data_IF_980179805819
#
_entry.id   IF_980179805819
#
_cell.length_a   1.000
_cell.length_b   1.000
_cell.length_c   1.000
_cell.angle_alpha   90.00
_cell.angle_beta   90.00
_cell.angle_gamma   90.00
#
_symmetry.space_group_name_H-M   'P 1'
#
loop_
_entity.id
_entity.type
_entity.pdbx_description
1 polymer ?
#
# COMPACT_ATOMS: atom_id res chain seq x y z
N UNK A 1 -0.02 -10.59 -17.96
CA UNK A 1 -1.19 -10.87 -17.66
C UNK A 1 -0.53 -11.07 -15.65
N UNK A 2 -0.84 -10.28 -14.69
CA UNK A 2 -0.54 -10.62 -13.62
C UNK A 2 -0.61 -11.86 -12.64
N UNK A 3 0.16 -12.71 -12.38
CA UNK A 3 -0.53 -13.65 -12.17
C UNK A 3 -0.81 -14.22 -10.38
N UNK A 4 -0.92 -13.19 -9.56
CA UNK A 4 -0.76 -13.26 -8.59
C UNK A 4 -2.68 -12.84 -8.23
N UNK A 5 -3.65 -13.55 -9.06
CA UNK A 5 -5.01 -12.85 -8.80
C UNK A 5 -5.51 -13.74 -7.80
N UNK A 6 -4.89 -15.10 -7.55
CA UNK A 6 -5.81 -16.30 -6.22
C UNK A 6 -5.04 -16.23 -5.33
N UNK A 7 -4.92 -16.46 -4.26
CA UNK A 7 -4.58 -17.22 -3.05
C UNK A 7 -4.27 -18.63 -2.99
N UNK A 8 -3.03 -19.06 -2.55
CA UNK A 8 -3.21 -20.77 -2.62
C UNK A 8 -4.16 -21.13 -0.81
N UNK A 9 -5.27 -21.20 -0.98
CA UNK A 9 -5.81 -22.06 0.33
C UNK A 9 -6.39 -23.27 -0.45
N UNK A 10 -6.82 -24.19 0.80
CA UNK A 10 -7.73 -25.13 0.72
C UNK A 10 -8.81 -25.06 -0.09
N UNK A 11 -9.24 -25.46 -1.39
CA UNK A 11 -10.42 -25.24 -1.56
C UNK A 11 -11.70 -24.57 -1.11
N UNK A 12 -11.92 -26.02 0.03
CA UNK A 12 -12.86 -25.61 1.63
C UNK A 12 -13.10 -24.31 2.05
N UNK A 13 -11.60 -23.78 2.19
CA UNK A 13 -11.62 -23.01 3.05
C UNK A 13 -12.23 -21.37 2.29
N UNK A 14 -11.35 -21.37 0.90
CA UNK A 14 -11.56 -20.22 0.38
C UNK A 14 -13.51 -19.90 -0.07
N UNK A 15 -13.75 -21.23 -0.31
CA UNK A 15 -15.27 -21.47 -0.93
C UNK A 15 -15.96 -20.65 0.49
N UNK A 16 -15.95 -20.94 1.85
CA UNK A 16 -16.27 -20.94 3.43
C UNK A 16 -15.67 -18.91 2.67
N UNK A 17 -14.45 -18.46 3.21
CA UNK A 17 -14.67 -17.54 3.19
C UNK A 17 -15.08 -16.22 2.33
N UNK A 18 -15.56 -16.65 1.06
CA UNK A 18 -16.05 -16.34 0.03
C UNK A 18 -17.81 -16.01 0.44
N UNK A 19 -18.09 -17.52 1.14
CA UNK A 19 -19.65 -17.26 1.11
C UNK A 19 -19.77 -16.46 2.49
N UNK A 20 -19.02 -16.26 3.42
CA UNK A 20 -19.00 -15.55 4.31
C UNK A 20 -19.15 -14.17 3.71
N UNK A 21 -17.88 -13.59 3.41
CA UNK A 21 -18.24 -12.33 3.39
C UNK A 21 -19.06 -11.40 2.21
N UNK A 22 -19.88 -12.59 0.93
CA UNK A 22 -20.59 -12.05 0.61
C UNK A 22 -22.25 -12.26 1.23
N UNK A 23 -22.16 -13.18 1.89
CA UNK A 23 -23.45 -12.85 3.28
C UNK A 23 -23.62 -11.71 4.01
N UNK A 24 -22.27 -11.26 4.51
CA UNK A 24 -21.82 -10.21 5.15
C UNK A 24 -22.38 -8.99 4.61
N UNK A 25 -22.24 -8.94 2.87
CA UNK A 25 -21.86 -7.27 2.56
C UNK A 25 -23.37 -6.71 2.25
N UNK A 26 -24.44 -7.65 2.62
CA UNK A 26 -25.62 -7.14 2.45
C UNK A 26 -26.24 -6.43 3.87
N UNK A 27 -25.77 -6.65 4.59
CA UNK A 27 -25.59 -6.45 6.00
C UNK A 27 -24.85 -4.91 6.68
N UNK A 28 -23.93 -4.38 5.25
CA UNK A 28 -23.15 -3.77 5.14
C UNK A 28 -23.84 -2.01 5.76
N UNK A 29 -25.17 -2.06 5.16
CA UNK A 29 -26.28 -0.97 5.46
C UNK A 29 -27.19 -0.64 6.52
N UNK A 30 -26.78 -1.90 7.42
CA UNK A 30 -26.85 -1.76 8.67
C UNK A 30 -26.49 -1.17 9.97
N UNK A 31 -24.89 -1.06 9.38
CA UNK A 31 -23.69 -0.55 9.88
C UNK A 31 -22.04 -0.08 9.53
N UNK A 32 -22.71 0.83 8.78
CA UNK A 32 -21.99 1.50 7.63
C UNK A 32 -20.90 1.98 8.42
N UNK A 33 -20.52 2.16 9.46
CA UNK A 33 -19.49 3.39 10.44
C UNK A 33 -19.11 2.61 11.11
N UNK A 34 -19.41 1.34 11.55
CA UNK A 34 -18.49 0.60 12.15
C UNK A 34 -17.50 -0.44 11.77
N UNK A 35 -16.15 -0.36 12.25
CA UNK A 35 -15.36 -0.89 12.40
C UNK A 35 -15.29 -2.38 11.46
N UNK A 36 -14.54 -2.86 10.55
CA UNK A 36 -14.88 -3.89 10.17
C UNK A 36 -14.68 -5.25 11.19
N UNK A 37 -13.77 -5.02 12.14
CA UNK A 37 -13.47 -5.92 12.71
C UNK A 37 -14.87 -6.10 13.78
N UNK A 38 -14.96 -4.94 14.43
CA UNK A 38 -16.65 -5.06 15.40
C UNK A 38 -17.63 -5.13 14.35
N UNK A 39 -17.93 -5.22 13.32
CA UNK A 39 -18.91 -5.46 11.92
C UNK A 39 -19.18 -6.68 11.96
N UNK A 40 -17.76 -7.67 11.41
CA UNK A 40 -17.70 -8.95 11.22
C UNK A 40 -17.85 -9.72 12.70
N UNK A 41 -17.24 -9.11 14.02
CA UNK A 41 -17.39 -9.91 15.13
C UNK A 41 -19.00 -9.94 15.86
N UNK A 42 -19.76 -8.56 15.62
CA UNK A 42 -21.16 -8.70 15.87
C UNK A 42 -22.02 -9.67 15.14
N UNK A 43 -21.52 -10.45 13.75
CA UNK A 43 -22.41 -11.93 13.20
C UNK A 43 -21.91 -12.88 13.45
N UNK A 44 -20.46 -12.81 14.03
CA UNK A 44 -19.68 -14.43 13.90
C UNK A 44 -19.03 -14.43 14.97
N UNK A 45 -18.71 -13.86 15.99
CA UNK A 45 -18.05 -13.70 16.90
C UNK A 45 -16.49 -12.75 16.74
N UNK A 46 -15.88 -13.21 17.57
CA UNK A 46 -14.71 -11.97 17.72
C UNK A 46 -13.30 -12.93 17.15
N UNK A 47 -13.19 -14.63 17.64
CA UNK A 47 -12.32 -15.11 17.05
C UNK A 47 -12.69 -15.94 15.67
N UNK A 48 -13.88 -15.56 14.75
CA UNK A 48 -14.37 -15.93 13.68
C UNK A 48 -13.87 -14.73 12.83
N UNK A 49 -14.26 -13.69 13.26
CA UNK A 49 -13.69 -12.42 12.97
C UNK A 49 -12.43 -11.66 12.33
N UNK A 50 -11.30 -12.47 13.80
CA UNK A 50 -10.07 -12.06 13.28
C UNK A 50 -9.33 -13.12 12.38
N UNK A 51 -9.97 -14.68 13.01
CA UNK A 51 -8.97 -15.50 11.16
C UNK A 51 -10.06 -15.15 10.41
N UNK A 52 -11.14 -14.52 9.67
CA UNK A 52 -11.56 -14.06 8.50
C UNK A 52 -10.34 -12.91 8.01
N UNK A 53 -10.46 -11.96 8.98
CA UNK A 53 -9.80 -10.49 8.42
C UNK A 53 -8.53 -10.96 8.48
N UNK A 54 -7.45 -11.94 9.22
CA UNK A 54 -6.05 -12.43 8.79
C UNK A 54 -6.08 -13.39 7.89
N UNK A 55 -6.98 -14.17 7.38
CA UNK A 55 -7.06 -14.64 6.00
C UNK A 55 -7.29 -13.80 4.83
N UNK A 56 -7.35 -12.40 4.91
CA UNK A 56 -7.31 -11.79 3.66
C UNK A 56 -5.75 -11.41 3.16
N UNK A 57 -5.24 -11.40 4.68
CA UNK A 57 -3.64 -11.04 4.15
C UNK A 57 -3.16 -9.39 4.45
N UNK A 58 -4.26 -8.76 4.76
CA UNK A 58 -3.84 -7.11 4.97
C UNK A 58 -4.56 -6.69 6.59
N UNK A 59 -3.51 -6.38 7.24
CA UNK A 59 -3.54 -6.18 8.62
C UNK A 59 -4.34 -4.80 8.64
N UNK A 60 -4.13 -3.73 7.62
CA UNK A 60 -5.20 -2.94 8.01
C UNK A 60 -6.98 -3.25 7.62
N UNK A 61 -7.30 -4.01 7.38
CA UNK A 61 -8.63 -4.57 8.04
C UNK A 61 -9.40 -4.72 9.46
N UNK A 62 -8.32 -4.85 10.18
CA UNK A 62 -8.30 -4.63 11.54
C UNK A 62 -8.00 -3.45 12.83
N UNK A 63 -7.91 -2.22 11.70
CA UNK A 63 -7.34 -0.89 12.43
C UNK A 63 -9.02 -0.46 12.54
N UNK A 64 -9.50 0.19 13.69
CA UNK A 64 -10.75 1.09 14.24
C UNK A 64 -10.94 1.73 12.86
N UNK A 65 -9.52 2.62 12.86
CA UNK A 65 -10.19 3.68 11.30
C UNK A 65 -10.82 3.21 10.03
N UNK A 66 -10.71 1.76 9.93
CA UNK A 66 -11.30 1.14 8.73
C UNK A 66 -12.84 0.34 9.08
N UNK A 67 -13.80 1.08 8.67
CA UNK A 67 -14.56 1.07 8.32
C UNK A 67 -15.18 -0.33 7.76
N UNK A 68 -16.45 -0.66 7.63
CA UNK A 68 -16.82 -2.39 6.85
C UNK A 68 -16.91 -1.84 5.70
N UNK A 69 -17.20 -0.34 5.15
CA UNK A 69 -17.62 0.10 3.57
C UNK A 69 -16.28 0.04 3.30
N UNK A 70 -15.30 0.73 3.62
CA UNK A 70 -13.86 0.58 3.74
C UNK A 70 -12.95 -0.24 3.35
N UNK A 71 -13.45 -1.30 4.23
CA UNK A 71 -13.08 -3.28 4.03
C UNK A 71 -13.65 -3.53 2.57
N UNK A 72 -14.07 -4.05 2.64
CA UNK A 72 -14.97 -4.13 1.36
C UNK A 72 -14.71 -3.66 -0.09
N UNK A 73 -14.51 -2.19 0.20
CA UNK A 73 -13.59 -1.16 -1.12
C UNK A 73 -12.08 -2.15 -1.25
N UNK A 74 -11.87 -2.17 -0.07
CA UNK A 74 -10.33 -2.63 -0.07
C UNK A 74 -10.05 -4.40 -0.94
N UNK A 75 -10.87 -4.98 -0.05
CA UNK A 75 -11.48 -6.83 -0.71
C UNK A 75 -11.76 -6.65 -2.15
N UNK A 76 -12.24 -5.91 -2.63
CA UNK A 76 -13.00 -5.32 -3.82
C UNK A 76 -11.87 -4.99 -4.94
N UNK A 77 -11.21 -4.47 -4.67
CA UNK A 77 -10.07 -3.37 -5.52
C UNK A 77 -8.68 -4.54 -5.39
N UNK A 78 -8.23 -5.03 -4.28
CA UNK A 78 -7.17 -6.19 -4.50
C UNK A 78 -6.80 -7.72 -5.18
N UNK A 79 -5.91 -7.53 -6.01
CA UNK A 79 -5.95 -8.61 -6.89
C UNK A 79 -6.11 -10.23 -6.35
N UNK A 80 -5.55 -10.30 -5.20
CA UNK A 80 -5.15 -11.65 -4.02
C UNK A 80 -6.51 -11.80 -3.73
N UNK A 81 -7.37 -10.55 -3.40
CA UNK A 81 -8.83 -10.99 -2.41
C UNK A 81 -9.86 -10.58 -3.56
N UNK A 82 -9.59 -10.05 -4.85
CA UNK A 82 -10.77 -9.99 -5.67
C UNK A 82 -12.28 -11.16 -5.91
N UNK A 83 -11.86 -12.00 -5.81
CA UNK A 83 -12.50 -13.74 -6.07
C UNK A 83 -13.91 -13.45 -5.06
N UNK A 84 -13.19 -12.91 -3.65
CA UNK A 84 -13.89 -13.04 -2.58
C UNK A 84 -15.42 -12.24 -3.05
N UNK A 85 -15.41 -11.34 -4.02
CA UNK A 85 -16.25 -10.70 -4.35
C UNK A 85 -16.71 -10.74 -5.83
N UNK A 86 -17.46 -9.83 -6.34
CA UNK A 86 -17.88 -9.60 -7.49
C UNK A 86 -17.04 -9.55 -8.89
N UNK A 87 -15.93 -9.00 -8.65
CA UNK A 87 -14.64 -8.89 -8.92
C UNK A 87 -13.92 -9.39 -9.31
N UNK A 88 -14.09 -11.22 -9.52
CA UNK A 88 -13.90 -11.90 -9.34
C UNK A 88 -13.03 -11.89 -11.39
N UNK A 89 -13.96 -11.47 -11.93
CA UNK A 89 -13.20 -11.25 -13.32
C UNK A 89 -12.28 -9.92 -14.08
N UNK A 90 -11.77 -9.32 -12.45
CA UNK A 90 -11.05 -7.91 -13.15
C UNK A 90 -9.44 -8.76 -13.29
N UNK A 91 -9.08 -7.59 -14.58
CA UNK A 91 -7.59 -8.15 -15.08
C UNK A 91 -6.73 -7.33 -14.63
N UNK A 92 -5.99 -8.18 -14.16
CA UNK A 92 -4.47 -7.57 -13.57
C UNK A 92 -3.43 -7.63 -14.45
N UNK A 93 -2.51 -6.15 -15.16
CA UNK A 93 -1.53 -6.31 -15.91
C UNK A 93 -0.36 -5.98 -14.76
N UNK A 94 0.94 -5.88 -15.06
CA UNK A 94 2.06 -5.34 -14.91
C UNK A 94 3.03 -4.92 -15.92
N UNK A 95 4.11 -3.50 -15.22
CA UNK A 95 4.89 -3.82 -16.61
C UNK A 95 5.89 -4.80 -16.47
N UNK A 96 6.61 -4.92 -17.22
CA UNK A 96 7.01 -6.09 -17.64
C UNK A 96 9.05 -5.54 -17.57
N UNK A 97 8.79 -4.28 -18.09
CA UNK A 97 10.24 -3.57 -17.86
C UNK A 97 10.23 -2.58 -16.07
N UNK A 98 9.12 -2.64 -15.63
CA UNK A 98 8.78 -2.19 -14.44
C UNK A 98 8.46 -0.81 -14.93
N UNK A 99 7.57 -0.19 -13.50
CA UNK A 99 7.15 1.43 -14.06
C UNK A 99 8.04 2.45 -14.17
N UNK A 100 9.24 2.18 -13.52
CA UNK A 100 10.11 3.18 -13.99
C UNK A 100 10.24 3.25 -15.47
N UNK A 101 10.18 2.75 -16.40
CA UNK A 101 10.27 3.12 -17.64
C UNK A 101 8.96 3.92 -17.70
N UNK A 102 7.82 3.77 -17.62
CA UNK A 102 6.72 4.91 -17.94
C UNK A 102 7.25 6.02 -17.09
N UNK A 103 7.95 6.51 -15.73
CA UNK A 103 7.77 7.53 -15.24
C UNK A 103 9.37 8.38 -16.29
N UNK A 104 10.23 7.15 -16.90
CA UNK A 104 11.81 7.84 -17.33
C UNK A 104 11.02 8.54 -18.67
N UNK A 105 9.89 7.78 -19.59
CA UNK A 105 9.06 8.60 -20.88
C UNK A 105 8.72 9.28 -20.61
N UNK A 106 7.63 9.65 -19.31
CA UNK A 106 6.70 10.82 -19.00
C UNK A 106 7.70 11.80 -18.72
N UNK A 107 9.14 11.89 -18.21
CA UNK A 107 10.09 12.64 -17.71
C UNK A 107 10.55 13.38 -19.52
N UNK A 108 11.02 12.46 -20.02
CA UNK A 108 11.76 12.83 -21.01
C UNK A 108 11.12 13.31 -22.12
N UNK A 109 9.88 13.22 -22.16
CA UNK A 109 8.75 14.11 -23.02
C UNK A 109 8.06 15.23 -22.31
N UNK A 110 8.33 15.95 -20.78
CA UNK A 110 8.36 16.94 -20.13
C UNK A 110 9.56 17.55 -20.64
N UNK A 111 10.66 17.34 -20.74
CA UNK A 111 11.81 18.10 -21.09
C UNK A 111 12.02 18.54 -22.37
N UNK A 112 11.62 17.50 -23.45
CA UNK A 112 11.06 17.64 -24.64
C UNK A 112 10.10 19.18 -24.84
N UNK A 113 9.56 19.09 -23.89
CA UNK A 113 8.38 20.39 -23.84
C UNK A 113 9.00 21.17 -23.36
N UNK A 114 10.02 21.79 -22.94
CA UNK A 114 11.13 22.65 -22.22
C UNK A 114 10.79 22.39 -20.63
N UNK A 115 10.39 21.36 -19.87
CA UNK A 115 10.73 21.37 -18.28
C UNK A 115 11.85 21.10 -17.79
N UNK A 116 11.77 22.18 -16.77
CA UNK A 116 13.57 21.99 -16.59
C UNK A 116 13.24 20.98 -14.99
N UNK A 117 14.08 20.08 -14.21
CA UNK A 117 14.22 19.30 -13.17
C UNK A 117 15.40 19.35 -12.79
N UNK A 118 14.60 19.90 -11.60
CA UNK A 118 15.54 20.23 -10.50
C UNK A 118 15.35 19.36 -9.30
N UNK A 119 16.21 18.06 -9.58
CA UNK A 119 16.49 16.58 -8.63
C UNK A 119 17.15 17.58 -6.86
N UNK A 120 16.80 16.73 -6.24
CA UNK A 120 17.25 16.36 -4.16
C UNK A 120 17.13 17.56 -4.25
N UNK A 121 16.14 18.02 -3.73
CA UNK A 121 15.56 19.78 -3.71
C UNK A 121 14.32 19.66 -2.41
N UNK A 122 14.34 19.93 -1.44
CA UNK A 122 13.38 19.40 -0.47
C UNK A 122 12.87 20.94 -0.17
N UNK A 123 11.26 20.83 -0.63
CA UNK A 123 10.60 22.29 -0.26
C UNK A 123 10.17 22.13 1.43
N UNK A 124 10.70 23.03 1.77
CA UNK A 124 11.06 23.80 3.68
C UNK A 124 9.86 24.44 3.84
N UNK A 125 9.23 25.55 2.93
CA UNK A 125 8.48 26.64 2.99
C UNK A 125 7.95 27.39 1.67
N UNK A 126 7.03 27.77 1.96
CA UNK A 126 6.14 28.69 1.27
C UNK A 126 5.38 29.68 1.50
N UNK A 127 6.51 31.31 0.79
CA UNK A 127 5.48 32.17 1.33
C UNK A 127 4.51 33.08 0.35
N UNK A 128 3.84 34.15 0.41
CA UNK A 128 3.31 34.56 -0.87
C UNK A 128 3.80 36.55 -0.35
N UNK A 129 4.31 36.51 -1.74
CA UNK A 129 5.18 37.20 -1.96
C UNK A 129 4.46 38.93 -3.24
N UNK A 130 3.29 39.62 -2.93
CA UNK A 130 2.57 39.70 -3.65
C UNK A 130 1.60 39.30 -4.59
N UNK A 131 2.12 38.97 -5.99
CA UNK A 131 0.83 38.19 -6.98
C UNK A 131 2.11 36.88 -6.95
N UNK A 132 2.72 36.43 -7.02
CA UNK A 132 3.87 35.48 -6.55
C UNK A 132 4.18 34.90 -5.21
N UNK A 133 4.63 33.59 -5.42
CA UNK A 133 5.05 32.54 -4.28
C UNK A 133 6.78 32.64 -4.55
N UNK A 134 7.13 32.51 -3.09
CA UNK A 134 8.79 32.47 -2.54
C UNK A 134 8.73 31.27 -1.51
N UNK A 135 10.02 30.42 -2.72
CA UNK A 135 9.90 28.98 -2.32
C UNK A 135 11.53 28.87 -1.15
N UNK A 136 11.19 28.02 -0.35
CA UNK A 136 12.73 27.79 0.23
C UNK A 136 13.01 26.52 0.25
N UNK A 137 13.82 25.80 -0.50
CA UNK A 137 14.15 24.30 -0.72
C UNK A 137 15.56 23.99 -0.39
N UNK A 138 15.70 23.11 0.61
CA UNK A 138 16.56 22.44 1.07
C UNK A 138 17.75 21.87 0.01
N UNK A 139 18.87 21.52 -0.18
CA UNK A 139 19.60 21.01 -1.29
C UNK A 139 21.58 21.10 -0.55
N UNK A 140 21.61 20.17 -0.22
CA UNK A 140 23.38 19.69 0.37
C UNK A 140 23.51 20.06 1.54
N UNK A 141 22.65 20.86 2.48
CA UNK A 141 22.27 21.60 3.60
C UNK A 141 22.01 23.05 3.42
N UNK A 142 22.68 23.47 1.91
CA UNK A 142 22.09 24.78 2.18
C UNK A 142 20.66 25.42 2.03
N UNK A 143 20.07 26.38 1.47
CA UNK A 143 18.40 27.04 1.91
C UNK A 143 18.78 27.86 0.26
N UNK A 144 18.40 27.69 -1.25
CA UNK A 144 17.51 28.05 -2.18
C UNK A 144 16.89 28.65 -2.15
N UNK A 145 16.62 29.71 -2.55
CA UNK A 145 15.30 30.54 -2.73
C UNK A 145 15.12 30.20 -4.51
N UNK A 146 13.60 30.29 -4.89
CA UNK A 146 12.75 30.46 -5.64
C UNK A 146 11.17 31.32 -5.79
N UNK A 147 10.91 32.05 -6.78
CA UNK A 147 10.67 32.61 -7.52
C UNK A 147 9.21 32.11 -8.38
N UNK A 148 8.26 32.05 -7.97
CA UNK A 148 6.77 31.47 -8.72
C UNK A 148 6.21 32.31 -9.48
N UNK A 149 5.09 32.12 -9.94
CA UNK A 149 3.53 33.09 -10.07
C UNK A 149 2.47 31.80 -9.64
N UNK A 150 2.89 30.90 -10.05
CA UNK A 150 1.93 29.61 -9.75
C UNK A 150 2.49 28.62 -9.41
N UNK A 151 1.98 28.07 -7.99
CA UNK A 151 2.46 27.00 -7.78
C UNK A 151 1.24 25.50 -7.55
N UNK A 152 2.05 24.63 -8.43
CA UNK A 152 1.21 23.37 -7.64
C UNK A 152 1.92 22.31 -6.90
N UNK A 153 0.92 21.56 -5.91
CA UNK A 153 2.14 21.01 -4.73
C UNK A 153 1.87 19.54 -4.96
N UNK A 154 2.19 18.70 -6.04
CA UNK A 154 2.19 17.28 -6.51
C UNK A 154 3.14 16.00 -5.03
N UNK A 155 2.12 16.35 -4.33
CA UNK A 155 3.13 15.72 -2.77
C UNK A 155 1.93 15.27 -2.23
N UNK A 156 2.11 14.06 -0.96
CA UNK A 156 0.72 13.49 -0.45
C UNK A 156 0.61 14.55 0.76
N UNK A 157 -0.41 14.07 1.69
CA UNK A 157 -0.73 14.90 2.25
C UNK A 157 -0.01 15.04 3.86
N UNK A 158 1.03 13.68 3.99
CA UNK A 158 1.84 13.79 4.82
C UNK A 158 2.91 14.18 4.55
N UNK A 159 3.38 14.71 3.48
CA UNK A 159 4.44 16.24 3.00
C UNK A 159 3.93 17.40 3.22
N UNK A 160 2.64 17.66 2.88
CA UNK A 160 1.75 19.42 3.21
C UNK A 160 1.54 19.46 4.58
N UNK A 161 1.63 18.60 5.64
CA UNK A 161 1.37 18.72 7.21
C UNK A 161 2.70 18.97 7.41
N UNK A 162 3.86 18.89 6.99
CA UNK A 162 5.25 19.46 7.10
C UNK A 162 5.57 20.74 6.95
N UNK A 163 4.84 21.70 6.17
CA UNK A 163 5.24 22.46 5.34
C UNK A 163 4.08 24.14 6.26
N UNK A 164 4.69 25.17 5.82
CA UNK A 164 3.94 26.11 6.52
C UNK A 164 2.38 26.73 6.47
N UNK A 165 1.70 25.69 5.73
CA UNK A 165 0.68 26.22 4.72
C UNK A 165 -0.53 25.68 5.69
N UNK A 166 -0.66 25.19 6.88
CA UNK A 166 -2.01 25.16 7.92
C UNK A 166 -3.17 23.76 7.19
N UNK A 167 -2.15 22.54 6.66
CA UNK A 167 -2.63 21.87 6.09
C UNK A 167 -2.96 20.96 7.19
N UNK A 168 -4.67 19.83 7.10
CA UNK A 168 -5.32 20.38 5.80
C UNK A 168 -6.25 21.49 6.37
N UNK A 169 -6.22 22.26 7.12
CA UNK A 169 -7.64 22.98 7.72
C UNK A 169 -8.09 24.41 7.07
N UNK A 170 -6.94 24.93 6.00
CA UNK A 170 -6.81 25.73 5.26
C UNK A 170 -7.27 25.49 3.75
N UNK A 171 -7.45 24.20 3.50
CA UNK A 171 -7.38 23.64 2.11
C UNK A 171 -8.89 22.86 2.26
N UNK A 172 -9.06 22.22 3.12
CA UNK A 172 -10.05 21.16 3.07
C UNK A 172 -10.93 20.95 4.57
N UNK A 173 -11.94 20.26 4.51
CA UNK A 173 -12.30 19.67 5.80
C UNK A 173 -12.14 18.28 6.32
N UNK A 174 -11.52 17.42 5.40
CA UNK A 174 -11.10 16.76 5.66
C UNK A 174 -10.17 16.44 6.61
N UNK A 175 -10.05 14.83 6.86
CA UNK A 175 -8.86 14.35 7.64
C UNK A 175 -8.00 13.46 6.94
N UNK A 176 -6.86 12.97 6.66
CA UNK A 176 -6.14 12.39 6.28
C UNK A 176 -5.17 11.47 6.71
N UNK A 177 -5.01 9.79 6.74
CA UNK A 177 -4.23 9.40 7.30
C UNK A 177 -3.55 8.04 6.42
N UNK A 178 -2.39 7.38 6.81
CA UNK A 178 -1.52 7.03 6.28
C UNK A 178 -1.03 5.43 7.00
N UNK A 179 -0.75 4.54 6.04
CA UNK A 179 -0.54 3.12 7.37
C UNK A 179 1.05 3.01 6.14
N UNK A 180 1.82 2.36 7.31
CA UNK A 180 3.08 2.05 6.41
C UNK A 180 3.18 0.86 5.59
N UNK A 181 4.18 0.36 4.89
CA UNK A 181 4.01 -0.72 4.04
C UNK A 181 5.65 -1.14 3.75
N UNK A 182 5.55 -2.20 3.80
CA UNK A 182 7.05 -3.02 3.90
C UNK A 182 7.20 -4.25 2.66
N UNK A 183 8.21 -4.28 1.68
CA UNK A 183 8.15 -5.49 0.85
C UNK A 183 9.32 -6.04 1.13
N UNK A 184 9.75 -6.93 1.02
CA UNK A 184 10.69 -8.39 1.32
C UNK A 184 11.13 -9.05 -0.04
N UNK A 185 12.29 -8.41 -0.75
CA UNK A 185 12.71 -9.71 -2.19
C UNK A 185 13.73 -10.74 -1.69
N UNK A 186 13.68 -11.75 -1.86
CA UNK A 186 14.51 -12.93 -1.56
C UNK A 186 14.57 -13.86 -2.99
N UNK A 187 16.12 -13.72 -3.34
CA UNK A 187 16.91 -14.80 -4.35
C UNK A 187 17.15 -16.07 -3.61
N UNK A 188 17.51 -17.07 -4.57
CA UNK A 188 17.74 -18.27 -4.08
C UNK A 188 18.53 -18.67 -5.38
N UNK A 189 19.68 -19.86 -5.47
CA UNK A 189 20.07 -20.64 -6.36
C UNK A 189 19.05 -21.10 -7.22
N UNK A 190 18.11 -21.46 -6.88
CA UNK A 190 17.00 -22.38 -7.47
C UNK A 190 15.66 -21.84 -7.01
N UNK A 191 14.75 -21.76 -7.68
CA UNK A 191 13.62 -22.19 -8.12
C UNK A 191 13.08 -23.23 -7.33
N UNK A 192 13.17 -23.68 -5.88
CA UNK A 192 12.88 -24.90 -5.36
C UNK A 192 11.09 -24.34 -5.35
N UNK A 193 10.69 -23.31 -5.29
CA UNK A 193 8.89 -23.85 -5.44
C UNK A 193 8.10 -24.15 -5.92
N UNK A 194 8.91 -24.34 -7.44
CA UNK A 194 8.67 -24.99 -8.44
C UNK A 194 7.92 -26.42 -7.80
N UNK A 195 8.90 -26.99 -7.38
CA UNK A 195 8.23 -28.47 -6.69
C UNK A 195 7.11 -28.61 -5.57
N UNK A 196 7.45 -27.17 -5.36
CA UNK A 196 6.11 -27.44 -4.57
C UNK A 196 4.79 -27.04 -5.17
N UNK A 197 4.93 -26.74 -6.27
CA UNK A 197 3.51 -26.05 -7.08
C UNK A 197 3.75 -24.49 -6.61
N UNK A 198 4.10 -23.78 -6.43
CA UNK A 198 3.95 -22.71 -6.65
C UNK A 198 4.42 -21.20 -7.03
N UNK A 199 5.00 -21.72 -8.24
CA UNK A 199 4.89 -20.83 -9.20
C UNK A 199 4.12 -19.87 -9.59
N UNK A 200 4.24 -18.51 -9.74
CA UNK A 200 3.20 -17.42 -9.93
C UNK A 200 1.99 -17.43 -8.93
N UNK A 201 2.05 -17.93 -7.87
CA UNK A 201 0.97 -18.19 -6.63
C UNK A 201 1.52 -16.95 -5.24
N UNK A 202 0.35 -16.53 -5.35
CA UNK A 202 0.24 -15.96 -3.43
C UNK A 202 -0.12 -16.96 -2.41
N UNK A 203 0.91 -16.82 -1.49
CA UNK A 203 0.00 -17.52 -0.31
C UNK A 203 -0.55 -16.57 1.37
N UNK A 204 -1.69 -16.95 1.59
CA UNK A 204 -1.91 -15.77 2.48
C UNK A 204 -1.29 -16.89 4.06
N UNK A 205 -0.15 -16.04 4.73
CA UNK A 205 0.34 -17.14 5.79
C UNK A 205 -0.19 -16.14 6.68
N UNK A 206 -0.70 -16.82 7.89
CA UNK A 206 -1.14 -16.34 9.38
C UNK A 206 0.42 -15.91 10.06
N UNK A 207 1.05 -15.47 9.85
CA UNK A 207 2.74 -15.21 10.66
C UNK A 207 2.99 -13.50 9.69
N UNK A 208 3.80 -12.61 10.47
CA UNK A 208 4.62 -11.96 10.00
C UNK A 208 4.52 -11.86 8.62
N UNK A 209 4.80 -12.88 7.57
CA UNK A 209 4.89 -12.68 6.25
C UNK A 209 3.94 -12.27 5.65
N UNK A 210 2.51 -12.56 6.09
CA UNK A 210 1.00 -12.28 5.54
C UNK A 210 0.78 -12.78 4.12
N UNK A 211 1.33 -11.92 3.27
CA UNK A 211 1.14 -12.38 2.05
C UNK A 211 2.53 -12.76 1.06
N UNK A 212 2.64 -13.76 0.87
CA UNK A 212 3.84 -14.28 0.14
C UNK A 212 3.68 -14.72 -1.35
N UNK A 213 4.43 -14.13 -2.26
CA UNK A 213 4.49 -14.12 -3.80
C UNK A 213 5.48 -14.97 -4.20
N UNK A 214 5.69 -16.04 -5.09
CA UNK A 214 6.42 -16.90 -6.06
C UNK A 214 6.39 -16.00 -7.15
N UNK A 215 7.51 -15.44 -7.33
CA UNK A 215 7.79 -15.30 -9.14
C UNK A 215 8.02 -15.71 -10.06
N UNK A 216 7.81 -16.60 -10.60
CA UNK A 216 8.46 -17.51 -11.88
C UNK A 216 9.51 -17.91 -11.25
N UNK A 217 10.68 -18.35 -12.28
CA UNK A 217 11.66 -18.70 -11.50
C UNK A 217 12.73 -17.94 -11.01
N UNK A 218 12.08 -16.47 -10.41
CA UNK A 218 13.25 -15.71 -10.13
C UNK A 218 13.32 -14.96 -8.60
N UNK A 219 12.17 -14.93 -7.98
CA UNK A 219 12.61 -14.61 -6.23
C UNK A 219 11.07 -14.63 -6.12
N UNK A 220 11.49 -14.74 -4.09
CA UNK A 220 10.16 -14.53 -3.66
C UNK A 220 10.02 -13.51 -3.07
N UNK A 221 8.34 -12.79 -2.63
CA UNK A 221 8.60 -11.65 -2.49
C UNK A 221 7.22 -11.69 -1.07
N UNK A 222 7.84 -11.01 -0.23
CA UNK A 222 6.48 -10.69 1.04
C UNK A 222 5.86 -9.40 0.99
N UNK A 223 4.84 -8.97 1.21
CA UNK A 223 4.19 -8.25 1.50
C UNK A 223 3.39 -7.60 2.83
N UNK A 224 3.66 -6.75 3.03
CA UNK A 224 2.54 -6.29 4.39
C UNK A 224 2.42 -4.82 4.43
N UNK A 225 1.41 -4.71 5.55
CA UNK A 225 1.12 -3.06 5.70
C UNK A 225 1.11 -3.29 7.45
N UNK A 226 1.21 -1.97 7.81
CA UNK A 226 -0.29 -1.82 9.39
C UNK A 226 1.12 -2.15 10.12
N UNK A 227 0.99 -2.77 11.48
CA UNK A 227 1.74 -3.46 12.13
C UNK A 227 2.97 -4.53 11.52
N UNK A 228 2.54 -5.48 10.64
CA UNK A 228 3.18 -6.00 10.40
C UNK A 228 4.63 -5.28 9.27
N UNK A 229 4.37 -4.01 8.97
CA UNK A 229 5.20 -3.40 8.35
C UNK A 229 5.97 -3.24 9.29
N UNK A 230 5.90 -2.28 10.66
CA UNK A 230 6.18 -2.06 11.25
C UNK A 230 7.56 -2.79 12.13
N UNK A 231 6.98 -4.28 12.20
CA UNK A 231 7.16 -5.42 12.80
C UNK A 231 9.16 -5.55 11.89
N UNK A 232 8.79 -5.50 10.50
CA UNK A 232 9.65 -5.76 9.36
C UNK A 232 10.87 -4.89 9.70
N UNK A 233 10.53 -3.55 9.79
CA UNK A 233 11.35 -2.07 10.11
C UNK A 233 11.80 -2.66 11.02
N UNK A 234 11.58 -2.97 12.50
CA UNK A 234 12.05 -2.92 13.71
C UNK A 234 13.13 -3.83 13.90
N UNK A 235 13.01 -5.38 12.96
CA UNK A 235 13.64 -6.56 12.93
C UNK A 235 14.91 -5.56 12.55
N UNK A 236 14.98 -5.03 11.13
CA UNK A 236 16.01 -4.63 10.24
C UNK A 236 16.75 -3.79 11.38
N UNK A 237 15.90 -2.90 12.54
CA UNK A 237 17.02 -1.81 12.85
C UNK A 237 17.77 -3.00 14.08
N UNK A 238 17.18 -4.18 14.34
CA UNK A 238 17.89 -4.92 15.36
C UNK A 238 19.16 -5.73 14.62
N UNK A 239 19.10 -5.61 13.43
CA UNK A 239 20.09 -6.35 12.63
C UNK A 239 20.09 -7.29 11.14
N UNK A 240 20.57 -7.32 10.51
CA UNK A 240 20.51 -7.85 8.99
C UNK A 240 20.06 -9.25 9.51
N UNK A 241 20.80 -9.66 10.12
CA UNK A 241 20.95 -11.23 10.17
C UNK A 241 19.94 -11.61 11.32
N UNK A 242 19.28 -10.54 12.17
CA UNK A 242 18.02 -11.40 12.99
C UNK A 242 16.34 -10.90 11.99
N UNK A 243 16.99 -10.00 10.86
CA UNK A 243 15.43 -9.86 9.88
C UNK A 243 15.81 -11.26 9.21
N UNK A 244 16.98 -11.77 8.66
CA UNK A 244 16.62 -12.98 7.59
C UNK A 244 16.41 -14.25 8.64
N UNK A 245 16.67 -14.38 9.91
CA UNK A 245 16.36 -15.69 10.73
C UNK A 245 14.98 -15.10 11.13
N UNK A 246 14.64 -13.90 11.03
CA UNK A 246 13.01 -14.15 11.31
C UNK A 246 12.34 -14.71 10.00
N UNK A 247 12.61 -13.84 9.38
CA UNK A 247 11.99 -14.35 7.74
C UNK A 247 12.16 -15.65 7.65
N UNK A 248 13.35 -16.54 7.53
CA UNK A 248 13.74 -17.96 7.50
C UNK A 248 12.48 -18.82 8.24
N UNK A 249 12.49 -18.69 9.65
CA UNK A 249 11.44 -18.91 10.78
C UNK A 249 10.01 -18.87 10.36
N UNK A 250 9.58 -17.98 9.78
CA UNK A 250 8.41 -17.58 8.95
C UNK A 250 8.05 -18.59 8.07
N UNK A 251 8.97 -18.59 6.90
CA UNK A 251 8.93 -19.33 5.83
C UNK A 251 8.91 -20.91 6.23
N UNK A 252 9.48 -21.37 6.63
CA UNK A 252 9.43 -22.66 7.38
C UNK A 252 8.18 -22.94 8.37
N UNK A 253 7.67 -22.01 8.91
CA UNK A 253 6.20 -22.29 9.26
C UNK A 253 5.00 -22.49 8.22
N UNK A 254 5.10 -20.93 7.34
CA UNK A 254 4.30 -21.34 6.30
C UNK A 254 4.27 -22.24 5.05
N UNK A 255 5.36 -22.73 4.85
CA UNK A 255 5.71 -23.69 4.00
C UNK A 255 5.32 -25.22 3.79
N UNK A 256 4.73 -25.99 2.91
CA UNK A 256 4.47 -27.56 3.37
C UNK A 256 5.92 -27.89 2.82
N UNK A 257 7.37 -27.94 3.31
CA UNK A 257 8.44 -28.06 3.26
C UNK A 257 9.01 -29.99 2.91
N UNK A 258 7.91 -30.53 3.80
CA UNK A 258 7.98 -31.97 4.12
C UNK A 258 9.14 -32.16 4.57
N UNK A 259 9.52 -32.02 5.74
CA UNK A 259 10.80 -32.07 6.59
C UNK A 259 12.21 -31.49 5.69
N UNK A 260 12.20 -31.11 4.56
CA UNK A 260 13.32 -30.62 3.86
C UNK A 260 13.49 -29.08 5.08
N UNK A 261 14.70 -28.44 5.06
CA UNK A 261 15.35 -27.52 5.40
C UNK A 261 15.34 -26.70 4.37
N UNK A 262 14.86 -25.26 4.71
CA UNK A 262 14.60 -24.17 3.98
C UNK A 262 16.22 -23.69 3.03
N UNK A 263 15.76 -23.52 1.88
CA UNK A 263 17.12 -23.42 1.08
C UNK A 263 17.98 -21.97 0.98
N UNK A 264 19.27 -21.59 1.09
CA UNK A 264 19.84 -20.31 1.65
C UNK A 264 19.47 -19.12 0.61
N UNK A 265 18.98 -18.31 1.54
CA UNK A 265 18.99 -17.10 0.91
C UNK A 265 20.23 -16.27 0.13
N UNK A 266 19.99 -16.73 -1.30
CA UNK A 266 21.37 -15.79 -1.73
C UNK A 266 21.64 -14.73 -1.74
N UNK A 267 20.81 -13.75 -2.09
CA UNK A 267 20.29 -12.18 -1.48
C UNK A 267 19.24 -11.65 -1.58
N UNK A 268 19.14 -10.41 -1.16
CA UNK A 268 17.55 -10.00 -0.67
C UNK A 268 17.49 -8.45 -0.91
N UNK A 269 16.37 -8.20 -1.01
CA UNK A 269 16.37 -6.45 -1.46
C UNK A 269 15.23 -6.16 -0.45
N UNK A 270 14.90 -5.38 0.12
CA UNK A 270 13.66 -4.24 0.85
C UNK A 270 13.04 -3.20 0.78
N UNK A 271 12.36 -2.89 1.24
CA UNK A 271 11.83 -1.31 0.98
C UNK A 271 10.60 -1.29 2.10
N UNK A 272 10.85 -0.26 3.22
CA UNK A 272 9.93 0.05 3.96
C UNK A 272 9.67 1.42 3.60
N UNK A 273 8.18 1.93 3.44
CA UNK A 273 7.36 2.78 3.28
C UNK A 273 6.66 3.58 4.71
N UNK A 274 7.30 4.17 5.34
CA UNK A 274 6.53 4.91 6.57
C UNK A 274 4.95 5.64 6.04
N UNK A 275 4.62 6.07 5.09
CA UNK A 275 3.68 6.62 4.70
C UNK A 275 3.32 6.11 3.40
N UNK A 276 2.98 4.93 3.12
CA UNK A 276 3.00 3.89 1.86
C UNK A 276 1.62 4.10 1.18
N UNK A 277 0.85 4.44 1.97
CA UNK A 277 -0.71 4.66 1.40
C UNK A 277 -0.85 5.57 2.24
N UNK A 278 -1.64 6.87 2.07
CA UNK A 278 -2.59 7.76 2.64
C UNK A 278 -3.64 8.18 1.86
N UNK A 279 -4.89 8.48 2.53
CA UNK A 279 -6.08 7.94 1.95
C UNK A 279 -6.89 8.93 3.28
N UNK A 280 -7.96 9.96 2.44
CA UNK A 280 -9.03 10.12 3.34
C UNK A 280 -10.02 9.65 4.32
N UNK A 281 -10.35 10.00 5.45
CA UNK A 281 -10.81 9.36 6.39
C UNK A 281 -12.13 9.14 6.32
N UNK A 282 -13.12 10.14 5.62
CA UNK A 282 -14.46 10.67 5.13
C UNK A 282 -14.72 9.55 3.74
N UNK A 283 -14.89 8.61 3.45
CA UNK A 283 -15.07 7.64 2.12
C UNK A 283 -16.72 8.03 1.58
N UNK A 284 -17.32 8.75 2.27
CA UNK A 284 -18.77 8.86 1.67
C UNK A 284 -18.79 10.29 1.04
N UNK A 285 -17.79 11.10 1.73
CA UNK A 285 -18.04 12.48 0.93
C UNK A 285 -17.24 13.00 -0.35
N UNK A 286 -18.46 13.78 -0.96
CA UNK A 286 -18.05 14.28 -2.03
C UNK A 286 -16.84 14.99 -2.12
N UNK A 287 -15.57 14.30 -2.30
CA UNK A 287 -14.43 15.01 -1.91
C UNK A 287 -13.42 15.50 -3.65
N UNK A 288 -13.02 16.39 -3.78
CA UNK A 288 -12.79 17.04 -4.84
C UNK A 288 -11.44 16.51 -5.17
N UNK A 289 -10.76 15.77 -6.53
CA UNK A 289 -9.99 15.25 -6.51
C UNK A 289 -8.21 16.24 -6.44
N UNK A 290 -8.45 17.71 -6.51
CA UNK A 290 -7.60 18.24 -6.13
C UNK A 290 -8.18 19.39 -5.20
N UNK A 291 -6.83 20.22 -4.62
CA UNK A 291 -7.49 21.10 -3.41
C UNK A 291 -7.10 22.56 -3.81
N UNK A 292 -7.84 23.71 -3.64
CA UNK A 292 -6.88 25.09 -3.55
C UNK A 292 -7.10 25.98 -2.15
N UNK A 293 -5.46 26.24 -2.08
CA UNK A 293 -5.17 27.03 -1.12
C UNK A 293 -5.68 28.38 -0.96
N UNK A 294 -6.29 29.27 0.06
CA UNK A 294 -6.49 30.54 -0.53
C UNK A 294 -5.27 31.39 -0.72
N UNK A 295 -3.94 31.01 -0.79
CA UNK A 295 -3.75 31.69 -1.59
C UNK A 295 -3.30 31.56 -2.88
N UNK A 296 -4.09 30.78 -3.68
CA UNK A 296 -4.13 30.34 -5.39
C UNK A 296 -2.92 29.09 -5.32
N UNK A 297 -2.67 28.36 -4.21
CA UNK A 297 -1.74 27.05 -4.09
C UNK A 297 -2.59 26.21 -4.51
N UNK A 298 -2.21 25.31 -5.63
CA UNK A 298 -2.65 24.39 -5.57
C UNK A 298 -2.34 22.62 -5.08
N UNK A 299 -3.17 22.12 -4.77
CA UNK A 299 -2.57 20.47 -3.60
C UNK A 299 -3.28 19.50 -4.86
N UNK A 300 -2.34 18.26 -5.09
CA UNK A 300 -2.89 17.08 -5.95
C UNK A 300 -1.98 15.90 -5.56
N UNK A 301 -2.75 14.92 -5.05
CA UNK A 301 -2.00 13.77 -4.86
C UNK A 301 -3.56 12.62 -5.13
N UNK A 302 -3.45 11.45 -5.24
CA UNK A 302 -3.93 10.26 -5.15
C UNK A 302 -4.97 10.19 -3.86
N UNK A 303 -4.38 10.77 -2.87
CA UNK A 303 -5.51 10.60 -1.28
C UNK A 303 -6.72 11.34 -1.39
N UNK A 304 -6.44 12.54 -2.34
CA UNK A 304 -7.91 12.85 -2.57
C UNK A 304 -8.79 12.70 -3.89
N UNK A 305 -8.55 11.15 -4.03
CA UNK A 305 -9.82 10.80 -4.95
C UNK A 305 -10.20 9.32 -4.72
N UNK A 306 -11.17 9.03 -4.92
CA UNK A 306 -12.10 7.80 -5.13
C UNK A 306 -10.92 6.70 -5.10
N UNK A 307 -9.65 6.90 -5.73
CA UNK A 307 -8.52 5.52 -6.01
C UNK A 307 -7.11 6.09 -5.59
N UNK A 308 -7.74 6.60 -4.02
CA UNK A 308 -6.12 6.77 -2.84
C UNK A 308 -5.55 5.18 -3.23
N UNK A 309 -4.06 5.69 -2.52
CA UNK A 309 -3.37 4.24 -2.55
C UNK A 309 -2.91 3.61 -4.05
N UNK A 310 -3.69 4.34 -5.20
CA UNK A 310 -3.51 3.58 -6.74
C UNK A 310 -2.79 4.53 -7.72
N UNK A 311 -2.10 4.20 -8.71
CA UNK A 311 -1.55 5.37 -9.20
C UNK A 311 -2.45 6.04 -10.24
N UNK A 312 -3.69 5.10 -10.22
CA UNK A 312 -4.60 6.00 -11.36
C UNK A 312 -5.48 7.79 -10.78
N UNK A 313 -5.02 7.62 -9.34
CA UNK A 313 -5.76 8.45 -8.58
C UNK A 313 -4.49 9.57 -8.80
#
# INVERSE_FOLDING_TARGET
VYPFTQAVFGERVQEKLKATLLGLSSMLKEHPEDSFLDFVSHYLGPAEATRIIMATGYDALLLPIVSASMAYDIIKKHPETQNFTENAGNQWLYATGGYAQLLAQLQSHAQAGGVEFQMERRLLSVEKSGDDHMLAFSHKGDTQMHRTRHLLMAIPPSAMARLNLDFPASWSPYQYDSLPLFKGFLTFDTAWWQELGLTDKVLMADNPLRKIYFKSDKYLLFYTDSESASYWRDSLEQGEEVYLERVRNCLQQALPLNGLPLPDIKGHFYKHWPQGVEFCLEPEAEHPAALLHPDGIIACSDAYTAHCGWMEG
#
